data_IF_164039409528
#
_entry.id   IF_164039409528
#
_cell.length_a   1.000
_cell.length_b   1.000
_cell.length_c   1.000
_cell.angle_alpha   90.00
_cell.angle_beta   90.00
_cell.angle_gamma   90.00
#
_symmetry.space_group_name_H-M   'P 1'
#
loop_
_entity.id
_entity.type
_entity.pdbx_description
1 polymer ?
#
# COMPACT_ATOMS: atom_id res chain seq x y z
N UNK A 1 18.32 -5.40 6.13
CA UNK A 1 17.91 -5.13 4.59
C UNK A 1 16.52 -4.69 4.76
N UNK A 2 17.01 -3.50 3.40
CA UNK A 2 16.42 -2.90 2.84
C UNK A 2 15.20 -3.82 1.40
N UNK A 3 13.62 -3.88 1.68
CA UNK A 3 13.01 -4.64 0.97
C UNK A 3 12.24 -3.84 0.25
N UNK A 4 12.08 -3.58 -1.34
CA UNK A 4 11.86 -3.28 -2.16
C UNK A 4 9.99 -3.81 -2.39
N UNK A 5 9.08 -2.97 -1.74
CA UNK A 5 7.32 -2.99 -1.68
C UNK A 5 7.15 -2.33 -2.93
N UNK A 6 6.24 -3.35 -4.08
CA UNK A 6 5.58 -2.77 -5.29
C UNK A 6 4.14 -3.26 -4.95
N UNK A 7 3.36 -1.81 -5.07
CA UNK A 7 1.75 -2.00 -4.88
C UNK A 7 1.55 -1.51 -5.98
N UNK A 8 0.14 -2.63 -6.73
CA UNK A 8 -0.77 -2.32 -7.34
C UNK A 8 -2.17 -2.65 -7.23
N UNK A 9 -2.72 -1.00 -7.40
CA UNK A 9 -3.77 -1.45 -6.90
C UNK A 9 -4.80 -0.69 -7.83
N UNK A 10 -5.78 -1.54 -8.65
CA UNK A 10 -6.63 -0.99 -10.01
C UNK A 10 -8.06 -1.47 -9.59
N UNK A 11 -8.27 -0.63 -10.07
CA UNK A 11 -10.09 -0.39 -9.77
C UNK A 11 -10.60 -0.96 -11.37
N UNK A 12 -11.20 -2.29 -11.31
CA UNK A 12 -12.04 -3.05 -12.05
C UNK A 12 -13.34 -2.03 -12.23
N UNK A 13 -13.59 -1.85 -13.44
CA UNK A 13 -15.15 -1.17 -13.55
C UNK A 13 -15.23 0.10 -13.26
N UNK A 14 -14.53 0.98 -14.09
CA UNK A 14 -14.18 2.53 -14.10
C UNK A 14 -16.10 2.59 -14.31
N UNK A 15 -16.81 3.11 -13.32
CA UNK A 15 -17.80 3.63 -13.59
C UNK A 15 -18.03 4.59 -12.02
N UNK A 16 -17.19 5.86 -12.47
CA UNK A 16 -17.83 6.76 -11.46
C UNK A 16 -16.29 7.30 -10.72
N UNK A 17 -16.10 8.78 -10.03
CA UNK A 17 -15.27 9.44 -9.04
C UNK A 17 -15.63 8.78 -7.81
N UNK A 18 -14.81 7.93 -7.55
CA UNK A 18 -14.81 7.46 -6.03
C UNK A 18 -13.45 6.89 -5.87
N UNK A 19 -12.90 7.89 -4.09
CA UNK A 19 -11.74 7.80 -3.64
C UNK A 19 -11.50 5.92 -3.30
N UNK A 20 -10.56 5.56 -3.18
CA UNK A 20 -10.11 3.99 -2.78
C UNK A 20 -9.46 4.57 -1.69
N UNK A 21 -9.57 3.28 -0.13
CA UNK A 21 -8.62 3.65 0.06
C UNK A 21 -7.95 2.06 0.33
N UNK A 22 -6.73 2.10 0.23
CA UNK A 22 -5.43 1.27 0.00
C UNK A 22 -4.86 0.87 1.59
N UNK A 23 -5.41 -0.75 2.60
CA UNK A 23 -4.55 -0.73 3.78
C UNK A 23 -3.27 -1.50 3.23
N UNK A 24 -2.50 -1.25 3.20
CA UNK A 24 -0.99 -2.53 2.97
C UNK A 24 -0.59 -2.81 4.51
N UNK A 25 -0.35 -3.91 4.67
CA UNK A 25 -0.54 -4.41 5.98
C UNK A 25 1.55 -4.74 6.00
N UNK A 26 2.15 -4.41 6.71
CA UNK A 26 3.72 -4.47 6.81
C UNK A 26 3.95 -4.95 7.49
N UNK A 27 5.11 -5.71 7.62
CA UNK A 27 5.66 -7.04 9.19
C UNK A 27 6.08 -6.14 10.18
N UNK A 28 5.75 -6.43 11.78
CA UNK A 28 6.04 -5.77 12.34
C UNK A 28 7.73 -5.11 12.49
N UNK A 29 7.79 -3.97 13.30
CA UNK A 29 9.13 -3.49 12.94
C UNK A 29 9.23 -3.07 11.86
N UNK A 30 9.04 -2.91 10.59
CA UNK A 30 9.10 -2.00 9.80
C UNK A 30 9.25 -0.74 9.83
N UNK A 31 10.11 -0.35 9.29
CA UNK A 31 10.56 1.28 9.26
C UNK A 31 10.31 2.13 7.70
N UNK A 32 9.04 2.25 7.22
CA UNK A 32 9.13 2.71 6.01
C UNK A 32 9.97 4.18 5.85
N UNK A 33 10.43 3.56 4.47
CA UNK A 33 11.17 5.14 4.00
C UNK A 33 10.19 6.40 3.50
N UNK A 34 9.96 7.09 4.38
CA UNK A 34 9.18 8.87 3.93
C UNK A 34 9.77 9.03 2.76
N UNK A 35 10.89 9.31 2.16
CA UNK A 35 11.61 9.97 1.20
C UNK A 35 10.93 8.91 -0.02
N UNK A 36 11.03 7.42 -0.07
CA UNK A 36 10.55 6.67 -1.28
C UNK A 36 9.21 6.68 -1.19
N UNK A 37 8.73 6.83 -0.30
CA UNK A 37 6.91 6.80 -0.24
C UNK A 37 6.94 8.01 -1.03
N UNK A 38 7.25 9.44 -0.59
CA UNK A 38 6.97 10.72 -1.31
C UNK A 38 7.75 10.83 -2.64
N UNK A 39 8.93 9.83 -3.10
CA UNK A 39 9.67 9.94 -4.78
C UNK A 39 8.24 8.48 -5.68
N UNK A 40 7.40 7.90 -4.73
CA UNK A 40 6.27 7.35 -5.33
C UNK A 40 5.33 7.84 -5.54
N UNK A 41 5.18 8.61 -4.55
CA UNK A 41 3.80 9.87 -4.67
C UNK A 41 4.17 10.41 -5.99
N UNK A 42 4.79 11.31 -6.07
CA UNK A 42 5.50 12.19 -7.32
C UNK A 42 5.26 11.03 -8.63
N UNK A 43 6.02 10.43 -8.46
CA UNK A 43 5.80 9.04 -9.98
C UNK A 43 4.66 9.03 -10.02
N UNK A 44 3.93 8.64 -9.10
CA UNK A 44 1.97 8.23 -9.25
C UNK A 44 1.40 9.21 -9.39
N UNK A 45 1.88 10.64 -9.45
CA UNK A 45 1.37 11.88 -9.87
C UNK A 45 -0.06 12.01 -9.02
N UNK A 46 -1.17 12.40 -9.57
CA UNK A 46 -2.31 12.98 -9.08
C UNK A 46 -2.84 11.72 -8.37
N UNK A 47 -2.59 10.36 -8.64
CA UNK A 47 -3.31 9.12 -8.29
C UNK A 47 -3.10 8.93 -6.26
N UNK A 48 -2.32 9.13 -5.99
CA UNK A 48 -2.15 8.96 -4.45
C UNK A 48 -2.54 10.86 -3.97
N UNK A 49 -3.46 10.72 -3.17
CA UNK A 49 -3.61 11.80 -2.60
C UNK A 49 -3.02 12.07 -0.90
N UNK A 50 -2.97 11.25 -0.39
CA UNK A 50 -2.70 11.02 1.34
C UNK A 50 -2.17 9.39 1.40
N UNK A 51 -1.03 9.81 2.98
CA UNK A 51 -0.64 8.74 3.55
C UNK A 51 -0.51 8.31 4.63
N UNK A 52 -1.38 7.25 5.47
CA UNK A 52 -0.37 7.37 6.93
C UNK A 52 0.41 6.05 7.27
N UNK A 53 1.17 6.34 7.90
CA UNK A 53 2.49 4.96 8.06
C UNK A 53 2.12 4.93 9.38
N UNK A 54 1.81 3.39 9.45
CA UNK A 54 1.65 3.20 10.85
C UNK A 54 2.89 1.88 11.39
N UNK A 55 2.79 1.45 12.95
CA UNK A 55 4.14 0.61 12.83
C UNK A 55 3.63 -0.85 12.58
N UNK A 56 2.70 -1.03 11.87
CA UNK A 56 1.89 -2.77 11.64
C UNK A 56 1.10 -2.41 10.38
N UNK A 57 0.94 -1.10 9.46
CA UNK A 57 0.72 -1.16 8.23
C UNK A 57 0.90 0.44 7.58
N UNK A 58 0.35 0.46 6.30
CA UNK A 58 0.52 1.74 5.96
C UNK A 58 -0.94 2.11 5.22
N UNK A 59 -1.84 3.33 5.44
CA UNK A 59 -2.56 3.24 5.04
C UNK A 59 -2.92 4.34 3.87
N UNK A 60 -3.21 3.96 2.54
CA UNK A 60 -2.89 5.04 1.37
C UNK A 60 -4.30 5.45 0.73
N UNK A 61 -4.70 6.87 0.60
CA UNK A 61 -5.84 7.30 0.11
C UNK A 61 -5.31 7.42 -1.14
N UNK A 62 -5.80 6.95 -2.21
CA UNK A 62 -6.01 6.69 -3.74
C UNK A 62 -6.77 7.26 -4.44
N UNK A 63 -7.03 8.34 -5.94
CA UNK A 63 -7.45 8.63 -6.52
C UNK A 63 -7.36 7.18 -7.63
N UNK A 64 -8.58 6.06 -8.29
CA UNK A 64 -8.24 5.63 -8.99
C UNK A 64 -8.49 6.44 -10.41
N UNK A 65 -7.27 5.98 -11.16
CA UNK A 65 -7.60 7.13 -12.19
C UNK A 65 -7.57 5.75 -13.69
N UNK A 66 -8.08 5.81 -14.91
CA UNK A 66 -8.30 4.83 -15.79
C UNK A 66 -6.68 4.21 -15.90
N UNK A 67 -6.22 2.77 -15.61
CA UNK A 67 -5.21 2.60 -15.78
C UNK A 67 -4.41 2.20 -14.39
N UNK A 68 -5.36 1.76 -13.55
CA UNK A 68 -5.02 1.51 -12.22
C UNK A 68 -3.78 2.10 -11.66
N UNK A 69 -3.37 2.00 -10.01
CA UNK A 69 -2.34 3.12 -9.49
C UNK A 69 -1.29 1.98 -9.05
N UNK A 70 0.01 2.45 -9.19
CA UNK A 70 1.06 1.11 -8.85
C UNK A 70 2.40 2.28 -8.26
N UNK A 71 2.75 1.91 -7.13
CA UNK A 71 3.80 2.53 -6.41
C UNK A 71 4.81 1.65 -6.05
N UNK A 72 5.81 2.16 -5.21
CA UNK A 72 6.87 1.41 -5.22
C UNK A 72 7.65 2.23 -4.14
N UNK A 73 7.50 1.32 -2.57
CA UNK A 73 8.01 2.35 -1.22
C UNK A 73 9.32 1.04 -0.89
N UNK A 74 10.35 2.01 -0.32
CA UNK A 74 10.80 1.06 0.93
C UNK A 74 10.75 0.88 1.99
N UNK A 75 11.16 -0.05 2.60
CA UNK A 75 10.85 -0.51 4.30
C UNK A 75 11.74 -1.20 4.66
N UNK A 76 12.53 -1.19 6.09
CA UNK A 76 13.67 -1.55 6.08
C UNK A 76 13.11 -2.57 7.63
N UNK A 77 13.35 -3.35 7.49
CA UNK A 77 12.94 -4.82 8.92
C UNK A 77 13.85 -4.29 9.99
N UNK A 78 13.36 -3.87 10.88
CA UNK A 78 14.47 -3.21 11.96
C UNK A 78 14.28 -4.78 13.05
N UNK A 79 14.25 -5.76 13.40
CA UNK A 79 14.31 -7.09 13.12
C UNK A 79 14.23 -8.33 12.23
N UNK A 80 15.41 -8.92 12.46
CA UNK A 80 15.84 -10.05 11.11
C UNK A 80 14.50 -11.62 12.23
N UNK A 81 13.44 -10.93 11.51
CA UNK A 81 12.48 -12.16 12.11
C UNK A 81 11.55 -12.28 11.03
N UNK A 82 11.10 -13.81 11.15
CA UNK A 82 9.96 -14.76 9.86
C UNK A 82 9.20 -13.90 10.61
N UNK A 83 8.28 -12.67 9.70
CA UNK A 83 7.19 -11.95 9.97
C UNK A 83 5.94 -11.92 9.12
N UNK A 84 5.36 -12.75 9.28
CA UNK A 84 3.71 -12.52 8.40
C UNK A 84 2.71 -11.53 8.09
N UNK A 85 3.46 -10.55 7.57
CA UNK A 85 2.64 -8.92 7.78
C UNK A 85 1.38 -9.32 7.62
N UNK A 86 0.66 -8.12 7.54
CA UNK A 86 -0.32 -8.11 8.27
C UNK A 86 -1.23 -7.80 5.93
N UNK A 87 -2.71 -8.44 6.15
CA UNK A 87 -3.42 -8.28 4.99
C UNK A 87 -3.28 -7.11 4.40
N UNK A 88 -3.27 -7.09 3.10
CA UNK A 88 -3.54 -5.40 2.67
C UNK A 88 -5.21 -5.96 2.19
N UNK A 89 -5.78 -4.38 2.53
CA UNK A 89 -6.82 -4.17 2.38
C UNK A 89 -7.24 -3.13 1.40
N UNK A 90 -8.19 -3.21 -0.41
CA UNK A 90 -8.26 -2.12 -1.02
C UNK A 90 -9.83 -2.19 -0.76
N UNK A 91 -10.52 -0.96 -0.58
CA UNK A 91 -11.57 -0.87 -0.55
C UNK A 91 -12.25 0.77 -1.15
N UNK A 92 -13.48 0.70 -1.74
CA UNK A 92 -13.91 1.85 -2.20
C UNK A 92 -14.68 2.68 -1.05
N UNK A 93 -14.10 3.66 -0.60
CA UNK A 93 -14.35 4.65 0.24
C UNK A 93 -15.83 4.69 -0.15
N UNK A 94 -16.64 4.56 -0.67
CA UNK A 94 -18.14 5.62 -0.79
C UNK A 94 -18.67 4.01 -1.07
N UNK A 95 -18.23 2.48 -1.46
CA UNK A 95 -19.11 1.41 -1.01
C UNK A 95 -17.52 0.39 -0.34
N UNK A 96 -18.18 -0.37 0.78
CA UNK A 96 -17.05 -1.12 1.42
C UNK A 96 -17.52 -2.08 0.97
N UNK A 97 -18.62 -3.35 -0.17
CA UNK A 97 -18.69 -3.91 0.12
C UNK A 97 -17.83 -4.31 -2.09
N UNK A 98 -17.29 -3.08 -2.40
CA UNK A 98 -16.28 -3.27 -3.25
C UNK A 98 -14.90 -3.20 -2.62
N UNK A 99 -14.75 -4.63 -2.31
CA UNK A 99 -13.23 -4.96 -1.67
C UNK A 99 -12.15 -6.14 -2.45
N UNK A 100 -10.82 -5.92 -2.74
CA UNK A 100 -9.90 -6.18 -2.87
C UNK A 100 -9.31 -6.78 -1.52
N UNK A 101 -8.67 -8.36 -1.20
CA UNK A 101 -8.31 -8.33 0.03
C UNK A 101 -7.31 -9.00 -0.41
N UNK A 102 -6.05 -8.98 -0.34
CA UNK A 102 -4.52 -9.73 -0.18
C UNK A 102 -3.95 -10.47 0.83
N UNK A 103 -3.92 -11.51 0.65
CA UNK A 103 -3.80 -12.69 1.58
C UNK A 103 -2.26 -12.12 2.11
N UNK A 104 -1.53 -12.39 3.62
CA UNK A 104 -0.28 -11.60 3.85
C UNK A 104 0.53 -12.37 3.14
N UNK A 105 1.43 -11.68 3.15
CA UNK A 105 2.65 -12.44 2.67
C UNK A 105 3.68 -12.55 3.88
N UNK A 106 4.05 -13.69 4.19
CA UNK A 106 5.41 -14.55 4.91
C UNK A 106 6.81 -13.66 4.54
N UNK A 107 7.27 -12.37 5.14
CA UNK A 107 9.16 -12.04 4.84
C UNK A 107 9.95 -12.72 5.89
N UNK A 108 10.96 -13.95 5.28
CA UNK A 108 11.91 -14.68 6.03
C UNK A 108 12.84 -12.92 5.92
N UNK A 109 13.29 -12.51 6.50
CA UNK A 109 14.17 -11.54 6.68
C UNK A 109 15.33 -12.31 7.24
N UNK A 110 16.80 -12.29 6.86
CA UNK A 110 18.24 -13.71 7.16
C UNK A 110 18.74 -11.89 7.74
#
# INVERSE_FOLDING_TARGET
>A
DEITCKVVAERIGFRGYGMLLAEIGLPPGADVDRASLERAMKESGWSLSQYDILPDRLIVYLWPQAGGTSFTFKFRSRFGLAAQTAPSLLYDYYNPEARAVVAPTKFVVK
#
